data_IF_307033139379
#
_entry.id   IF_307033139379
#
_cell.length_a   1.000
_cell.length_b   1.000
_cell.length_c   1.000
_cell.angle_alpha   90.00
_cell.angle_beta   90.00
_cell.angle_gamma   90.00
#
_symmetry.space_group_name_H-M   'P 1'
#
loop_
_entity.id
_entity.type
_entity.pdbx_description
1 polymer ?
#
# COMPACT_ATOMS: atom_id res chain seq x y z
N UNK A 1 -27.25 19.52 15.01
CA UNK A 1 -27.12 18.29 15.06
C UNK A 1 -25.05 18.51 15.42
N UNK A 2 -25.17 17.95 17.05
CA UNK A 2 -23.38 18.07 16.76
C UNK A 2 -22.58 16.88 15.81
N UNK A 3 -21.84 17.91 15.09
CA UNK A 3 -21.07 16.66 14.50
C UNK A 3 -20.05 15.24 14.68
N UNK A 4 -20.45 14.33 15.20
CA UNK A 4 -19.64 13.86 16.06
C UNK A 4 -18.92 12.95 15.45
N UNK A 5 -17.69 12.78 15.26
CA UNK A 5 -16.30 11.71 14.54
C UNK A 5 -16.79 10.55 14.61
N UNK A 6 -16.98 9.68 13.81
CA UNK A 6 -17.67 8.20 14.26
C UNK A 6 -16.32 7.31 13.80
N UNK A 7 -15.51 7.84 12.61
CA UNK A 7 -14.37 7.49 12.00
C UNK A 7 -12.98 8.05 11.72
N UNK A 8 -11.94 7.42 12.24
CA UNK A 8 -10.57 8.51 11.86
C UNK A 8 -9.65 7.38 11.28
N UNK A 9 -9.02 7.97 10.20
CA UNK A 9 -8.00 7.61 9.08
C UNK A 9 -6.92 8.57 9.77
N UNK A 10 -5.88 7.18 9.94
CA UNK A 10 -4.62 7.85 10.38
C UNK A 10 -3.65 7.25 9.69
N UNK A 11 -2.59 8.31 9.19
CA UNK A 11 -1.58 8.02 8.53
C UNK A 11 -0.25 7.04 9.45
N UNK A 12 0.27 6.48 8.99
CA UNK A 12 1.37 6.06 10.11
C UNK A 12 2.80 6.42 9.85
N UNK A 13 3.38 6.44 8.79
CA UNK A 13 4.78 6.18 8.91
C UNK A 13 4.90 8.22 9.13
N UNK A 14 5.71 8.90 10.48
CA UNK A 14 5.80 9.87 10.17
C UNK A 14 4.84 10.82 10.78
N UNK A 15 3.17 9.97 10.75
CA UNK A 15 2.24 10.39 12.23
C UNK A 15 2.39 9.83 13.16
N UNK A 16 1.93 8.31 13.09
CA UNK A 16 1.51 7.59 14.04
C UNK A 16 2.55 6.97 14.89
N UNK A 17 3.86 6.53 13.89
CA UNK A 17 4.69 5.59 14.76
C UNK A 17 5.83 6.59 14.23
N UNK A 18 6.25 6.32 15.21
CA UNK A 18 7.94 6.91 15.86
C UNK A 18 8.73 6.18 15.04
N UNK A 19 9.82 6.70 14.67
CA UNK A 19 10.97 5.44 13.60
C UNK A 19 10.28 4.08 13.13
N UNK A 20 9.25 4.73 12.21
CA UNK A 20 8.54 3.55 11.22
C UNK A 20 8.21 2.22 12.20
N UNK A 21 7.92 2.40 13.57
CA UNK A 21 8.24 0.97 14.25
C UNK A 21 7.21 0.64 15.55
N UNK A 22 7.45 2.29 16.37
CA UNK A 22 6.50 2.28 17.41
C UNK A 22 5.53 3.22 17.20
N UNK A 23 4.56 2.62 18.45
CA UNK A 23 3.59 4.23 19.01
C UNK A 23 4.25 4.40 20.03
N UNK A 24 3.85 5.91 20.51
CA UNK A 24 4.75 6.23 21.54
C UNK A 24 3.41 6.08 22.33
N UNK A 25 3.68 6.05 23.84
CA UNK A 25 2.48 5.94 25.04
C UNK A 25 1.93 6.80 24.96
N UNK A 26 1.69 7.89 24.77
CA UNK A 26 0.61 9.22 24.66
C UNK A 26 0.09 8.45 23.18
N UNK A 27 0.76 8.33 22.29
CA UNK A 27 -0.34 7.48 20.21
C UNK A 27 -1.33 6.75 21.68
N UNK A 28 -0.92 5.60 22.09
CA UNK A 28 -1.91 4.38 22.44
C UNK A 28 -2.73 4.58 23.23
N UNK A 29 -2.30 5.36 24.74
CA UNK A 29 -3.76 6.27 25.21
C UNK A 29 -4.69 6.90 24.14
N UNK A 30 -4.20 7.63 23.63
CA UNK A 30 -5.30 8.40 22.55
C UNK A 30 -5.99 7.91 21.74
N UNK A 31 -5.35 6.60 21.16
CA UNK A 31 -6.05 5.35 20.12
C UNK A 31 -7.05 4.77 21.15
N UNK A 32 -6.97 4.11 22.68
CA UNK A 32 -7.30 3.81 23.28
C UNK A 32 -8.95 4.87 23.43
N UNK A 33 -8.22 5.81 24.27
CA UNK A 33 -9.88 6.29 24.61
C UNK A 33 -10.64 6.83 23.60
N UNK A 34 -10.19 7.05 22.04
CA UNK A 34 -10.64 7.26 21.00
C UNK A 34 -11.97 5.73 20.69
N UNK A 35 -11.33 4.64 20.59
CA UNK A 35 -12.32 3.52 20.50
C UNK A 35 -13.03 2.85 21.66
N UNK A 36 -12.59 3.52 22.88
CA UNK A 36 -13.18 3.64 23.90
C UNK A 36 -14.84 4.01 23.79
N UNK A 37 -14.69 5.52 23.63
CA UNK A 37 -15.79 6.17 22.60
C UNK A 37 -16.47 5.94 21.25
N UNK A 38 -16.36 5.03 21.16
CA UNK A 38 -16.80 4.39 19.97
C UNK A 38 -16.61 4.76 18.61
N UNK A 39 -15.17 5.50 18.82
CA UNK A 39 -14.46 6.06 17.40
C UNK A 39 -13.91 4.55 16.83
N UNK A 40 -14.36 4.59 15.16
CA UNK A 40 -13.19 3.60 14.99
C UNK A 40 -12.21 3.98 14.04
N UNK A 41 -10.82 3.69 14.58
CA UNK A 41 -9.56 4.08 13.98
C UNK A 41 -9.30 3.48 13.09
N UNK A 42 -8.68 3.96 11.74
CA UNK A 42 -8.68 3.40 11.02
C UNK A 42 -7.04 3.45 10.40
N UNK A 43 -5.97 2.67 10.82
CA UNK A 43 -4.10 3.04 9.73
C UNK A 43 -4.86 3.12 8.34
N UNK A 44 -4.20 4.25 7.86
CA UNK A 44 -4.24 4.58 6.38
C UNK A 44 -2.81 4.08 5.69
N UNK A 45 -2.33 3.39 5.32
CA UNK A 45 -0.77 3.39 4.88
C UNK A 45 -0.13 3.04 3.31
N UNK A 46 0.62 3.09 2.96
CA UNK A 46 1.35 2.60 1.81
C UNK A 46 1.71 0.77 2.32
N UNK A 47 1.50 0.54 3.87
CA UNK A 47 1.87 -0.87 3.93
C UNK A 47 1.21 -1.62 3.62
N UNK A 48 1.46 -2.82 3.36
CA UNK A 48 0.74 -4.64 3.07
C UNK A 48 0.20 -4.82 4.91
N UNK A 49 -0.56 -5.55 4.59
CA UNK A 49 -0.69 -6.29 5.77
C UNK A 49 0.43 -6.79 6.80
N UNK A 50 1.06 -7.44 5.98
CA UNK A 50 2.23 -8.28 6.45
C UNK A 50 3.65 -7.35 6.88
N UNK A 51 3.36 -6.19 6.44
CA UNK A 51 4.61 -5.05 6.60
C UNK A 51 3.69 -3.98 7.88
N UNK A 52 2.43 -4.46 8.59
CA UNK A 52 2.20 -3.20 9.59
C UNK A 52 2.67 -4.02 10.71
N UNK A 53 3.67 -2.99 11.60
CA UNK A 53 3.79 -3.50 13.36
C UNK A 53 2.96 -4.17 13.85
N UNK A 54 3.38 -4.83 14.95
CA UNK A 54 2.75 -5.82 16.02
C UNK A 54 1.69 -4.79 16.42
N UNK A 55 2.45 -3.86 16.76
CA UNK A 55 1.59 -2.66 17.67
C UNK A 55 0.10 -2.21 17.07
N UNK A 56 0.15 -2.16 15.64
CA UNK A 56 -1.05 -1.70 14.73
C UNK A 56 -1.75 -2.69 14.49
N UNK A 57 -1.03 -3.99 14.10
CA UNK A 57 -1.95 -5.25 13.62
C UNK A 57 -2.82 -5.55 14.72
N UNK A 58 -2.12 -6.01 16.01
CA UNK A 58 -2.66 -6.16 17.03
C UNK A 58 -3.33 -5.47 17.97
N UNK A 59 -3.69 -4.09 17.90
CA UNK A 59 -3.77 -2.81 18.89
C UNK A 59 -5.11 -2.54 18.56
N UNK A 60 -6.01 -3.72 18.52
CA UNK A 60 -7.66 -3.52 18.06
C UNK A 60 -8.09 -2.71 17.44
N UNK A 61 -7.53 -2.26 16.82
CA UNK A 61 -8.16 -1.96 15.24
C UNK A 61 -9.05 -2.87 14.31
N UNK A 62 -10.23 -2.46 14.03
CA UNK A 62 -10.56 -3.24 13.40
C UNK A 62 -10.31 -3.33 11.80
N UNK A 63 -10.69 -2.19 11.21
CA UNK A 63 -10.58 -1.84 9.69
C UNK A 63 -8.59 -1.25 9.25
N UNK A 64 -8.26 -1.50 8.13
CA UNK A 64 -7.21 -0.89 7.97
C UNK A 64 -7.33 -0.55 6.44
N UNK A 65 -6.81 0.55 5.93
CA UNK A 65 -6.57 1.07 4.81
C UNK A 65 -5.19 0.60 4.20
N UNK A 66 -5.12 0.13 3.39
CA UNK A 66 -3.74 -0.35 3.21
C UNK A 66 -3.18 -0.01 1.54
N UNK A 67 -2.06 -0.51 1.33
CA UNK A 67 -1.31 -1.01 -0.22
C UNK A 67 -1.61 0.52 -0.76
N UNK A 68 -1.60 2.05 0.10
CA UNK A 68 -1.58 3.45 -0.53
C UNK A 68 -3.74 3.21 -0.74
N UNK A 69 -4.11 2.39 -0.20
CA UNK A 69 -5.93 2.50 -0.36
C UNK A 69 -6.36 1.72 -1.51
N UNK A 70 -5.60 0.51 -2.15
CA UNK A 70 -5.89 -0.79 -3.07
C UNK A 70 -6.01 -1.70 -2.16
N UNK A 71 -6.72 -1.57 -0.78
CA UNK A 71 -6.97 -2.59 0.15
C UNK A 71 -7.90 -2.11 0.77
N UNK A 72 -8.58 -2.23 1.85
CA UNK A 72 -9.58 -2.06 2.93
C UNK A 72 -9.56 -3.51 3.61
N UNK A 73 -8.76 -3.96 4.57
CA UNK A 73 -8.67 -5.45 5.26
C UNK A 73 -9.40 -4.93 6.56
N UNK A 74 -10.13 -6.31 7.04
CA UNK A 74 -10.39 -6.65 8.28
C UNK A 74 -9.35 -7.35 8.98
N UNK A 75 -9.10 -6.21 9.44
CA UNK A 75 -7.70 -6.94 10.71
C UNK A 75 -7.47 -7.81 11.60
N UNK A 76 -9.26 -7.90 12.13
CA UNK A 76 -9.46 -9.65 13.10
C UNK A 76 -9.51 -10.40 12.15
N UNK A 77 -10.84 -10.22 11.32
CA UNK A 77 -10.83 -11.20 10.51
C UNK A 77 -9.21 -11.59 9.68
N UNK A 78 -8.94 -11.02 9.67
CA UNK A 78 -7.64 -10.60 8.58
C UNK A 78 -8.00 -11.39 7.27
N UNK A 79 -8.72 -10.55 6.50
CA UNK A 79 -9.26 -10.63 5.10
C UNK A 79 -9.75 -9.49 4.57
N UNK A 80 -9.72 -8.82 3.50
CA UNK A 80 -10.15 -8.13 2.56
C UNK A 80 -11.41 -7.77 2.24
N UNK A 81 -11.95 -6.68 2.81
CA UNK A 81 -13.40 -6.49 2.82
C UNK A 81 -13.65 -5.93 1.48
N UNK A 82 -12.63 -5.36 0.50
CA UNK A 82 -12.76 -4.32 -0.65
C UNK A 82 -11.07 -3.94 -1.03
N UNK A 83 -11.19 -4.83 -2.34
CA UNK A 83 -9.90 -4.51 -3.25
C UNK A 83 -9.71 -3.52 -4.62
N UNK A 84 -9.45 -2.60 -4.84
CA UNK A 84 -9.17 -1.90 -5.84
C UNK A 84 -7.78 -2.10 -6.63
N UNK A 85 -7.76 -2.96 -7.49
CA UNK A 85 -6.50 -3.67 -8.31
C UNK A 85 -6.36 -3.31 -9.33
N UNK A 86 -5.11 -3.64 -10.09
CA UNK A 86 -4.97 -3.50 -11.48
C UNK A 86 -4.73 -4.71 -12.24
N UNK A 87 -5.78 -5.17 -13.30
CA UNK A 87 -5.82 -5.93 -13.63
C UNK A 87 -4.39 -6.56 -14.38
N UNK A 88 -4.32 -7.78 -13.97
CA UNK A 88 -3.08 -8.72 -14.53
C UNK A 88 -2.88 -8.67 -16.07
N UNK A 89 -3.82 -8.23 -16.86
CA UNK A 89 -3.34 -8.23 -18.41
C UNK A 89 -2.59 -6.69 -18.40
N UNK A 90 -3.34 -6.05 -17.57
CA UNK A 90 -2.97 -4.86 -17.61
C UNK A 90 -0.85 -4.56 -16.83
N UNK A 91 -1.07 -5.27 -15.71
CA UNK A 91 0.48 -5.39 -15.94
C UNK A 91 1.29 -6.30 -16.36
N UNK A 92 1.03 -6.86 -16.94
CA UNK A 92 1.84 -7.60 -17.97
C UNK A 92 1.76 -6.68 -18.82
N UNK A 93 1.49 -5.88 -19.59
CA UNK A 93 1.40 -4.66 -20.57
C UNK A 93 2.31 -3.77 -20.08
N UNK A 94 2.21 -3.62 -18.59
CA UNK A 94 3.59 -2.41 -18.02
C UNK A 94 4.88 -3.00 -17.71
N UNK A 95 5.03 -4.14 -17.33
CA UNK A 95 5.96 -4.97 -17.31
C UNK A 95 7.07 -4.84 -18.87
N UNK A 96 6.07 -5.01 -19.60
CA UNK A 96 6.76 -5.99 -21.13
C UNK A 96 6.89 -4.00 -21.41
N UNK A 97 6.47 -2.76 -21.49
CA UNK A 97 6.72 -1.35 -21.77
C UNK A 97 7.91 -0.97 -21.16
N UNK A 98 7.91 -1.36 -19.43
CA UNK A 98 9.14 -1.05 -19.01
C UNK A 98 10.39 -1.27 -19.08
N UNK A 99 10.37 -2.72 -19.79
CA UNK A 99 11.81 -3.63 -20.48
C UNK A 99 12.59 -3.01 -20.59
N UNK A 100 12.66 -1.86 -21.63
CA UNK A 100 14.02 -0.76 -22.24
C UNK A 100 14.59 0.03 -21.06
N UNK A 101 13.89 0.07 -19.67
CA UNK A 101 14.31 0.76 -18.94
C UNK A 101 14.67 -0.31 -17.86
N UNK A 102 14.69 -1.44 -17.27
CA UNK A 102 15.21 -2.59 -16.70
C UNK A 102 15.13 -2.27 -15.64
N UNK A 103 13.73 -1.57 -14.67
CA UNK A 103 13.38 -1.29 -13.75
C UNK A 103 13.70 -2.30 -12.54
N UNK A 104 13.85 -2.55 -11.32
CA UNK A 104 13.23 -3.25 -10.17
C UNK A 104 11.68 -2.91 -10.45
N UNK A 105 11.30 -4.02 -10.53
CA UNK A 105 9.84 -4.20 -11.00
C UNK A 105 9.21 -5.28 -9.66
N UNK A 106 8.50 -4.79 -8.95
CA UNK A 106 7.79 -5.57 -7.48
C UNK A 106 6.25 -5.27 -7.69
N UNK A 107 5.57 -6.31 -7.44
CA UNK A 107 4.56 -6.73 -7.96
C UNK A 107 3.53 -6.88 -6.23
N UNK A 108 2.30 -6.02 -5.72
CA UNK A 108 2.08 -6.54 -4.61
C UNK A 108 0.70 -7.38 -4.66
N UNK A 109 0.46 -8.41 -3.76
CA UNK A 109 -0.27 -9.30 -4.40
C UNK A 109 -1.04 -9.85 -2.85
N UNK A 110 -1.97 -9.96 -2.76
CA UNK A 110 -2.45 -10.42 -1.00
C UNK A 110 -1.36 -9.87 0.20
N UNK A 111 -1.16 -8.59 -0.14
CA UNK A 111 -0.27 -8.25 0.73
C UNK A 111 1.28 -8.56 0.59
N UNK A 112 1.64 -9.17 0.13
CA UNK A 112 2.76 -10.02 -0.24
C UNK A 112 3.32 -9.17 -1.68
N UNK A 113 4.60 -9.02 -1.56
CA UNK A 113 5.33 -8.19 -2.58
C UNK A 113 6.38 -9.33 -3.46
N UNK A 114 5.89 -9.40 -4.51
CA UNK A 114 7.24 -10.02 -5.13
C UNK A 114 7.54 -9.44 -5.95
N UNK A 115 9.25 -9.73 -5.95
CA UNK A 115 10.32 -9.35 -7.45
C UNK A 115 11.03 -10.72 -7.65
N UNK A 116 11.26 -10.28 -8.95
CA UNK A 116 12.31 -11.57 -9.73
C UNK A 116 13.46 -11.16 -8.70
N UNK A 117 14.57 -12.53 -8.77
CA UNK A 117 15.85 -13.23 -7.96
C UNK A 117 16.77 -12.15 -8.48
N UNK A 118 16.99 -11.75 -10.01
CA UNK A 118 17.92 -11.06 -10.16
C UNK A 118 18.01 -9.43 -9.55
N UNK A 119 16.56 -9.09 -9.25
CA UNK A 119 16.78 -7.90 -8.95
C UNK A 119 17.06 -7.55 -7.78
N UNK A 120 17.52 -8.78 -6.64
CA UNK A 120 17.76 -8.72 -5.24
C UNK A 120 18.80 -8.98 -5.46
N UNK A 121 20.16 -9.38 -6.46
CA UNK A 121 21.07 -9.40 -6.75
C UNK A 121 21.73 -7.83 -6.97
N UNK A 122 20.81 -7.00 -7.61
CA UNK A 122 20.89 -5.73 -8.84
C UNK A 122 20.65 -4.42 -7.85
N UNK A 123 20.32 -4.35 -6.31
CA UNK A 123 19.89 -3.67 -5.65
C UNK A 123 20.53 -2.28 -5.85
N UNK A 124 21.89 -2.73 -5.28
CA UNK A 124 23.20 -1.63 -5.11
C UNK A 124 23.51 -0.88 -6.32
N UNK A 125 22.92 -0.97 -7.77
CA UNK A 125 23.02 -0.50 -9.08
C UNK A 125 22.28 0.93 -8.76
N UNK A 126 20.93 0.71 -8.14
CA UNK A 126 19.63 1.52 -8.22
C UNK A 126 19.90 2.56 -6.82
N UNK A 127 21.29 3.05 -6.55
CA UNK A 127 21.72 3.71 -5.29
C UNK A 127 20.64 4.09 -4.66
N UNK A 128 19.83 2.76 -4.04
CA UNK A 128 18.97 2.80 -2.89
C UNK A 128 19.65 3.17 -1.52
N UNK A 129 18.85 3.89 -0.75
CA UNK A 129 19.18 4.31 0.91
C UNK A 129 19.72 2.62 0.94
N UNK A 130 20.63 2.29 2.44
CA UNK A 130 20.44 1.44 2.67
C UNK A 130 19.50 0.58 3.88
N UNK A 131 18.73 1.42 4.36
CA UNK A 131 17.10 1.37 4.78
C UNK A 131 16.00 0.81 3.91
N UNK A 132 16.32 1.27 2.53
CA UNK A 132 15.29 0.70 1.66
C UNK A 132 16.09 -0.50 1.47
N UNK A 133 17.19 -0.80 1.31
CA UNK A 133 17.61 -2.25 0.68
C UNK A 133 17.45 -3.32 1.26
N UNK A 134 17.41 -2.69 2.67
CA UNK A 134 17.23 -3.65 3.98
C UNK A 134 15.65 -4.18 3.95
N UNK A 135 14.70 -3.48 3.53
CA UNK A 135 13.38 -3.76 3.71
C UNK A 135 13.26 -4.43 2.72
N UNK A 136 13.72 -3.83 1.48
CA UNK A 136 13.53 -4.67 0.11
C UNK A 136 13.71 -6.50 0.60
N UNK A 137 15.00 -7.02 0.80
CA UNK A 137 15.71 -7.64 1.25
C UNK A 137 14.87 -8.44 2.52
N UNK A 138 14.36 -7.93 3.19
CA UNK A 138 13.62 -8.71 4.36
C UNK A 138 11.72 -9.12 3.80
N UNK A 139 11.08 -8.26 2.83
CA UNK A 139 10.03 -8.38 2.48
C UNK A 139 9.97 -9.00 1.73
N UNK A 140 10.36 -9.18 0.20
CA UNK A 140 10.37 -9.77 -0.94
C UNK A 140 10.04 -10.98 -1.25
N UNK A 141 8.92 -11.66 -1.96
CA UNK A 141 9.05 -12.87 -2.23
C UNK A 141 9.98 -13.05 -3.63
N UNK A 142 11.15 -13.72 -4.01
CA UNK A 142 11.55 -14.07 -4.94
C UNK A 142 11.00 -14.56 -6.08
N UNK A 143 10.71 -14.39 -6.83
CA UNK A 143 10.12 -15.10 -8.04
C UNK A 143 11.64 -15.22 -8.92
N UNK A 144 11.49 -16.29 -10.18
CA UNK A 144 11.91 -16.48 -11.08
C UNK A 144 11.93 -15.93 -12.42
N UNK A 145 10.81 -15.90 -13.01
CA UNK A 145 10.17 -15.08 -13.91
C UNK A 145 9.07 -14.25 -13.35
N UNK A 146 8.64 -13.19 -13.63
CA UNK A 146 7.80 -12.17 -13.27
C UNK A 146 6.07 -12.36 -14.42
N UNK A 147 6.57 -12.63 -15.71
CA UNK A 147 5.89 -12.73 -16.47
C UNK A 147 4.72 -14.63 -16.12
N UNK A 148 5.67 -15.17 -15.91
CA UNK A 148 5.40 -16.37 -15.55
C UNK A 148 4.50 -16.51 -14.79
N UNK A 149 5.00 -15.95 -13.38
CA UNK A 149 4.34 -15.41 -12.05
C UNK A 149 2.88 -15.14 -12.18
N UNK A 150 2.56 -13.44 -12.82
CA UNK A 150 1.28 -13.11 -13.37
C UNK A 150 0.50 -14.16 -14.48
N UNK A 151 0.78 -14.84 -15.37
CA UNK A 151 0.21 -15.66 -15.89
C UNK A 151 -0.58 -16.85 -14.84
N UNK A 152 0.25 -16.96 -14.13
CA UNK A 152 -0.11 -18.29 -13.25
C UNK A 152 -0.97 -17.83 -11.91
N UNK A 153 -1.07 -16.24 -11.73
CA UNK A 153 -1.81 -16.06 -10.74
C UNK A 153 -3.81 -16.22 -10.90
N UNK A 154 -3.89 -17.34 -9.50
CA UNK A 154 -5.18 -17.37 -9.77
C UNK A 154 -6.24 -16.14 -10.41
N UNK A 155 -7.73 -16.60 -10.28
CA UNK A 155 -8.50 -15.43 -11.44
C UNK A 155 -8.93 -14.06 -10.36
N UNK A 156 -9.08 -14.65 -8.94
CA UNK A 156 -9.21 -14.44 -7.40
C UNK A 156 -7.99 -13.36 -7.33
N UNK A 157 -6.88 -13.32 -8.06
CA UNK A 157 -6.15 -12.68 -7.97
C UNK A 157 -5.67 -11.51 -8.68
N UNK A 158 -5.77 -10.24 -7.73
CA UNK A 158 -5.82 -9.05 -8.51
C UNK A 158 -4.22 -7.96 -7.69
N UNK A 159 -3.81 -8.01 -8.60
CA UNK A 159 -2.41 -7.39 -8.27
C UNK A 159 -3.09 -5.55 -7.38
N UNK A 160 -2.12 -5.83 -6.52
CA UNK A 160 -3.16 -4.18 -5.50
C UNK A 160 -2.22 -2.89 -6.22
N UNK A 161 -0.83 -3.17 -6.33
CA UNK A 161 -0.11 -1.50 -6.96
C UNK A 161 1.26 -2.65 -7.18
N UNK A 162 1.94 -1.53 -8.08
CA UNK A 162 3.29 -1.64 -8.67
C UNK A 162 4.14 -1.18 -7.71
N UNK A 163 5.34 -1.50 -7.54
CA UNK A 163 6.45 -0.24 -6.99
C UNK A 163 8.02 -0.61 -8.04
N UNK A 164 8.47 0.37 -9.06
CA UNK A 164 9.36 1.00 -9.78
C UNK A 164 10.77 1.53 -8.79
N UNK A 165 11.93 0.64 -9.05
CA UNK A 165 12.86 1.47 -8.50
C UNK A 165 13.87 1.18 -10.08
N UNK A 166 14.12 3.25 -10.79
CA UNK A 166 14.67 2.99 -12.20
C UNK A 166 15.72 3.90 -11.70
N UNK A 167 16.75 3.70 -12.40
CA UNK A 167 17.97 4.22 -13.00
C UNK A 167 17.59 5.55 -13.60
N UNK A 168 17.27 5.68 -14.84
CA UNK A 168 16.16 6.69 -15.18
C UNK A 168 14.56 6.60 -15.20
N UNK A 169 14.44 7.46 -14.28
CA UNK A 169 13.33 7.37 -13.51
C UNK A 169 11.79 8.36 -14.48
N UNK A 170 12.43 9.40 -15.18
CA UNK A 170 11.57 10.23 -15.87
C UNK A 170 10.97 9.25 -17.46
N UNK A 171 11.63 9.03 -17.88
CA UNK A 171 11.35 8.12 -19.59
C UNK A 171 10.04 7.51 -18.69
N UNK A 172 10.50 6.28 -17.82
CA UNK A 172 9.58 5.48 -16.71
C UNK A 172 8.38 6.20 -16.52
N UNK A 173 8.22 7.31 -15.65
CA UNK A 173 7.04 7.35 -15.20
C UNK A 173 6.42 7.96 -16.55
N UNK A 174 6.69 8.91 -17.38
CA UNK A 174 6.01 9.43 -18.78
C UNK A 174 5.68 8.17 -19.36
N UNK A 175 5.78 7.18 -19.50
CA UNK A 175 5.14 5.97 -19.75
C UNK A 175 4.30 5.35 -19.43
N UNK A 176 4.65 5.16 -18.01
CA UNK A 176 3.15 4.89 -17.01
C UNK A 176 1.99 5.82 -17.01
N UNK A 177 2.81 7.19 -16.78
CA UNK A 177 1.37 8.35 -17.27
C UNK A 177 0.29 8.49 -18.22
N UNK A 178 1.21 7.66 -19.67
CA UNK A 178 0.58 7.21 -20.53
C UNK A 178 -0.49 6.40 -20.85
N UNK A 179 -0.55 5.65 -19.40
CA UNK A 179 -1.08 4.34 -20.12
C UNK A 179 -2.90 4.65 -18.53
N UNK A 180 -3.80 4.60 -19.91
CA UNK A 180 -5.44 4.58 -19.18
C UNK A 180 -5.52 4.03 -18.19
N UNK A 181 -6.19 4.82 -16.91
CA UNK A 181 -6.44 3.17 -16.15
C UNK A 181 -5.67 3.48 -14.62
N UNK A 182 -5.02 4.05 -14.66
CA UNK A 182 -3.93 3.97 -13.52
C UNK A 182 -3.03 5.58 -12.98
N UNK A 183 -2.68 5.62 -11.86
CA UNK A 183 -2.55 6.40 -10.89
C UNK A 183 -0.80 6.09 -10.81
N UNK A 184 -0.09 7.11 -11.12
CA UNK A 184 1.12 7.43 -10.59
C UNK A 184 2.07 8.10 -9.69
N UNK A 185 2.54 7.50 -8.90
CA UNK A 185 3.17 8.39 -7.55
C UNK A 185 4.64 8.43 -7.88
N UNK A 186 4.77 9.44 -7.31
CA UNK A 186 6.56 9.20 -6.58
C UNK A 186 6.75 8.91 -5.21
N UNK A 187 7.19 8.43 -4.56
CA UNK A 187 7.27 8.32 -2.55
C UNK A 187 8.80 9.00 -2.41
N UNK A 188 9.16 9.09 -0.79
CA UNK A 188 10.56 9.41 -0.85
C UNK A 188 11.42 8.07 -0.61
N UNK A 189 12.63 8.55 -1.62
CA UNK A 189 13.29 7.53 -2.20
C UNK A 189 13.32 6.87 -3.64
N UNK A 190 12.36 7.87 -4.67
CA UNK A 190 12.82 8.29 -6.07
C UNK A 190 11.98 6.84 -6.62
N UNK A 191 11.42 6.12 -5.77
CA UNK A 191 10.94 4.67 -6.49
C UNK A 191 9.10 5.97 -7.23
N UNK A 192 9.07 4.73 -8.35
CA UNK A 192 7.36 4.94 -8.65
C UNK A 192 6.50 4.03 -7.91
N UNK A 193 5.34 4.60 -8.02
CA UNK A 193 4.36 3.46 -7.38
C UNK A 193 3.26 3.76 -8.41
N UNK A 194 2.51 2.49 -8.72
CA UNK A 194 1.11 2.53 -9.68
C UNK A 194 0.37 1.89 -9.30
N UNK A 195 -0.80 2.70 -9.57
CA UNK A 195 -2.04 1.84 -8.27
C UNK A 195 -3.42 2.05 -9.53
N UNK A 196 -4.23 1.48 -9.66
CA UNK A 196 -5.57 1.56 -10.59
C UNK A 196 -6.12 2.75 -10.30
N UNK A 197 -6.93 3.62 -11.39
CA UNK A 197 -7.27 4.89 -11.41
C UNK A 197 -8.41 4.78 -10.23
N UNK A 198 -8.63 6.16 -9.25
CA UNK A 198 -9.52 6.45 -8.22
C UNK A 198 -9.15 5.37 -6.90
N UNK A 199 -7.65 4.85 -7.28
CA UNK A 199 -7.27 3.83 -6.07
C UNK A 199 -6.37 4.93 -4.99
N UNK A 200 -6.50 5.18 -4.15
CA UNK A 200 -6.14 6.03 -2.80
C UNK A 200 -6.58 6.02 -1.40
N UNK A 201 -6.09 6.50 -0.47
CA UNK A 201 -5.84 6.67 0.50
C UNK A 201 -7.65 7.22 1.30
N UNK A 202 -7.57 8.10 0.32
CA UNK A 202 -8.91 9.23 0.70
C UNK A 202 -10.28 8.32 -0.25
N UNK A 203 -10.21 7.79 -1.59
CA UNK A 203 -10.99 7.40 -1.61
C UNK A 203 -11.37 6.22 -1.50
N UNK A 204 -10.40 5.06 -0.67
CA UNK A 204 -10.56 4.13 0.42
C UNK A 204 -11.17 4.28 1.53
N UNK A 205 -11.22 5.44 1.49
CA UNK A 205 -12.10 6.26 3.05
C UNK A 205 -13.23 6.37 2.85
N UNK A 206 -13.73 7.26 1.85
CA UNK A 206 -14.97 7.40 1.03
C UNK A 206 -15.92 5.71 1.19
N UNK A 207 -14.88 5.16 0.61
CA UNK A 207 -15.53 3.53 0.29
C UNK A 207 -15.89 2.79 1.80
N UNK A 208 -14.80 2.70 2.37
CA UNK A 208 -15.01 2.27 3.86
C UNK A 208 -15.79 2.80 4.87
N UNK A 209 -16.22 4.24 4.85
CA UNK A 209 -17.36 5.06 5.16
C UNK A 209 -18.83 4.50 4.90
N UNK A 210 -18.53 4.21 3.23
CA UNK A 210 -20.41 3.57 2.61
C UNK A 210 -20.70 2.36 2.90
N UNK A 211 -19.40 1.10 2.99
CA UNK A 211 -19.75 0.17 3.48
C UNK A 211 -20.29 0.13 4.92
N UNK A 212 -19.91 0.78 6.00
CA UNK A 212 -20.11 1.42 7.34
C UNK A 212 -21.30 1.94 7.41
N UNK A 213 -21.97 2.77 6.77
CA UNK A 213 -22.89 3.40 6.70
C UNK A 213 -22.74 4.90 7.45
N UNK A 214 -21.15 5.12 7.34
CA UNK A 214 -20.97 6.68 8.23
C UNK A 214 -20.95 7.92 7.11
N UNK A 215 -21.24 8.98 7.85
CA UNK A 215 -21.79 9.43 6.78
C UNK A 215 -20.17 10.40 6.58
N UNK A 216 -19.92 10.70 5.24
CA UNK A 216 -18.74 11.79 5.76
C UNK A 216 -18.07 12.81 6.31
N UNK A 217 -19.43 13.80 6.69
CA UNK A 217 -19.51 14.42 7.61
C UNK A 217 -19.19 13.91 8.96
N UNK A 218 -19.11 12.54 9.54
CA UNK A 218 -18.40 12.25 10.28
C UNK A 218 -17.13 11.59 10.45
N UNK A 219 -16.40 11.78 9.26
CA UNK A 219 -15.10 11.25 9.20
C UNK A 219 -14.16 12.28 9.42
N UNK A 220 -12.96 11.93 9.92
CA UNK A 220 -11.28 12.67 10.15
C UNK A 220 -10.66 11.46 9.14
N UNK A 221 -9.51 12.97 9.13
CA UNK A 221 -7.75 12.21 8.33
C UNK A 221 -6.89 12.94 9.14
N UNK A 222 -5.88 12.49 9.48
CA UNK A 222 -4.86 12.72 10.35
C UNK A 222 -3.48 11.74 9.74
N UNK A 223 -2.87 13.09 9.15
CA UNK A 223 -1.40 12.81 8.23
C UNK A 223 -0.60 14.11 8.21
#
# INVERSE_FOLDING_TARGET
MERRVKLVAMDLDGTLLRDSEEVTERGRKALAAAMDRGILVVPATGRTYTQLPPAIRNGGMRYGILSNGAVIMDLLEKRPVWSGGIPVSTVLRLLKGVEPWDPIFDVFVDGCVFTEKRNLERLDDFGLPDSVKRLVLRTRYPVDDMEQFLRNLGTDKIPERLTLYCLEREPVCRYLESQAGLTVTTSLGGNVEVTGAGVGKAEALKTLAGLLEIPMEQTAAVG
#
